data_IF_815602737295
#
_entry.id   IF_815602737295
#
_cell.length_a   1.000
_cell.length_b   1.000
_cell.length_c   1.000
_cell.angle_alpha   90.00
_cell.angle_beta   90.00
_cell.angle_gamma   90.00
#
_symmetry.space_group_name_H-M   'P 1'
#
loop_
_entity.id
_entity.type
_entity.pdbx_description
1 polymer ?
#
# COMPACT_ATOMS: atom_id res chain seq x y z
N UNK A 1 -40.97 6.21 7.74
CA UNK A 1 -40.50 4.71 8.22
C UNK A 1 -39.23 4.89 8.57
N UNK A 2 -38.43 4.68 10.14
CA UNK A 2 -37.22 4.70 10.25
C UNK A 2 -36.48 4.03 9.75
N UNK A 3 -35.68 3.70 8.72
CA UNK A 3 -34.69 3.05 8.54
C UNK A 3 -33.61 2.89 9.44
N UNK A 4 -33.49 1.68 9.72
CA UNK A 4 -32.34 0.99 11.18
C UNK A 4 -31.27 -0.10 10.30
N UNK A 5 -30.44 0.43 10.06
CA UNK A 5 -29.69 -0.43 9.70
C UNK A 5 -29.22 -1.75 10.04
N UNK A 6 -29.26 -3.03 9.88
CA UNK A 6 -29.05 -4.22 10.50
C UNK A 6 -27.20 -3.76 11.25
N UNK A 7 -27.11 -4.47 12.72
CA UNK A 7 -25.73 -3.91 12.92
C UNK A 7 -24.40 -4.53 12.52
N UNK A 8 -23.37 -4.20 11.66
CA UNK A 8 -22.43 -4.47 11.75
C UNK A 8 -21.52 -5.31 12.52
N UNK A 9 -21.86 -6.65 12.51
CA UNK A 9 -20.93 -7.33 13.92
C UNK A 9 -19.11 -6.91 13.73
N UNK A 10 -18.59 -7.12 14.74
CA UNK A 10 -17.34 -6.60 14.48
C UNK A 10 -16.14 -7.12 13.16
N UNK A 11 -15.94 -8.38 13.31
CA UNK A 11 -15.54 -8.96 12.51
C UNK A 11 -15.86 -8.40 11.10
N UNK A 12 -17.32 -7.76 10.61
CA UNK A 12 -17.20 -7.19 9.51
C UNK A 12 -17.01 -5.62 9.19
N UNK A 13 -16.98 -5.00 10.66
CA UNK A 13 -16.68 -3.64 10.53
C UNK A 13 -14.88 -3.53 10.18
N UNK A 14 -14.44 -4.74 10.73
CA UNK A 14 -13.17 -5.45 10.47
C UNK A 14 -12.58 -5.40 9.25
N UNK A 15 -13.23 -6.13 8.28
CA UNK A 15 -13.33 -6.47 7.00
C UNK A 15 -13.27 -5.10 6.48
N UNK A 16 -14.40 -4.80 6.44
CA UNK A 16 -14.32 -3.42 5.90
C UNK A 16 -13.46 -2.65 5.90
N UNK A 17 -12.71 -2.64 7.14
CA UNK A 17 -11.77 -1.90 7.34
C UNK A 17 -10.70 -1.93 6.63
N UNK A 18 -10.07 -3.44 6.40
CA UNK A 18 -9.50 -4.15 6.20
C UNK A 18 -9.51 -4.14 4.04
N UNK A 19 -10.21 -4.05 3.90
CA UNK A 19 -10.58 -3.89 2.32
C UNK A 19 -10.52 -2.04 1.67
N UNK A 20 -11.09 -1.22 3.12
CA UNK A 20 -10.86 0.34 2.70
C UNK A 20 -8.99 0.62 2.75
N UNK A 21 -8.69 -0.19 3.61
CA UNK A 21 -6.92 0.57 3.71
C UNK A 21 -6.28 -0.52 2.58
N UNK A 22 -6.83 -1.69 2.42
CA UNK A 22 -6.11 -2.03 0.93
C UNK A 22 -6.28 -0.89 -0.15
N UNK A 23 -7.51 -0.69 -0.51
CA UNK A 23 -7.38 0.25 -1.61
C UNK A 23 -6.71 1.34 -1.55
N UNK A 24 -7.05 2.52 0.07
CA UNK A 24 -6.20 2.90 0.06
C UNK A 24 -3.91 3.14 0.00
N UNK A 25 -3.71 1.93 0.38
CA UNK A 25 -2.72 1.33 -0.23
C UNK A 25 -1.98 0.81 -1.55
N UNK A 26 -3.16 0.54 -1.88
CA UNK A 26 -3.37 0.27 -3.81
C UNK A 26 -3.22 1.71 -4.70
N UNK A 27 -3.77 2.61 -3.74
CA UNK A 27 -3.66 3.96 -4.66
C UNK A 27 -2.50 4.71 -3.82
N UNK A 28 -1.99 4.52 -3.55
CA UNK A 28 -0.37 5.39 -2.91
C UNK A 28 0.21 4.18 -3.66
N UNK A 29 0.29 3.59 -3.90
CA UNK A 29 1.54 2.51 -4.42
C UNK A 29 1.17 2.96 -6.31
N UNK A 30 -0.01 2.88 -7.06
CA UNK A 30 0.01 3.33 -7.95
C UNK A 30 0.32 5.06 -8.51
N UNK A 31 0.22 6.13 -7.16
CA UNK A 31 0.82 7.38 -7.57
C UNK A 31 2.14 6.97 -7.73
N UNK A 32 3.06 6.29 -6.87
CA UNK A 32 4.54 5.96 -6.08
C UNK A 32 5.18 5.13 -8.16
N UNK A 33 4.34 4.67 -8.34
CA UNK A 33 4.39 3.85 -9.90
C UNK A 33 4.55 4.92 -10.60
N UNK A 34 3.50 5.90 -10.47
CA UNK A 34 3.40 6.75 -12.21
C UNK A 34 4.45 7.76 -11.73
N UNK A 35 4.87 7.83 -10.50
CA UNK A 35 6.16 9.05 -10.64
C UNK A 35 7.20 8.65 -11.19
N UNK A 36 7.60 7.03 -11.25
CA UNK A 36 8.83 6.41 -11.30
C UNK A 36 8.50 6.21 -12.81
N UNK A 37 7.74 6.20 -13.70
CA UNK A 37 7.19 5.80 -15.02
C UNK A 37 8.14 6.05 -15.87
N UNK A 38 8.58 7.09 -15.93
CA UNK A 38 9.51 8.33 -17.15
C UNK A 38 10.32 7.46 -16.93
N UNK A 39 10.86 6.15 -16.04
CA UNK A 39 12.50 5.87 -16.37
C UNK A 39 12.09 4.61 -17.66
N UNK A 40 11.28 4.26 -18.25
CA UNK A 40 11.00 3.33 -19.02
C UNK A 40 10.66 4.64 -19.98
N UNK A 41 10.83 5.46 -20.62
CA UNK A 41 10.85 6.36 -21.61
C UNK A 41 12.27 6.13 -22.33
N UNK A 42 12.34 6.23 -23.83
CA UNK A 42 13.93 6.08 -23.86
C UNK A 42 14.51 7.23 -24.09
N UNK A 43 13.55 8.31 -23.80
CA UNK A 43 14.61 9.72 -23.74
C UNK A 43 15.42 9.95 -22.77
N UNK A 44 15.38 9.04 -21.60
CA UNK A 44 15.73 9.14 -20.49
C UNK A 44 17.18 8.64 -19.99
N UNK A 45 18.03 8.87 -20.03
CA UNK A 45 19.33 8.34 -19.95
C UNK A 45 19.80 8.64 -18.40
N UNK A 46 20.14 7.40 -17.58
CA UNK A 46 20.16 7.55 -16.08
C UNK A 46 21.35 6.27 -16.26
N UNK A 47 22.33 6.29 -15.23
CA UNK A 47 22.95 4.93 -14.64
C UNK A 47 22.06 4.02 -14.46
N UNK A 48 23.29 2.94 -15.23
CA UNK A 48 22.93 1.69 -14.83
C UNK A 48 22.61 0.80 -13.30
N UNK A 49 23.24 1.67 -12.33
CA UNK A 49 23.25 1.80 -11.21
C UNK A 49 21.80 1.79 -10.62
N UNK A 50 21.11 3.32 -11.09
CA UNK A 50 19.64 3.93 -10.83
C UNK A 50 19.16 3.15 -11.16
N UNK A 51 19.49 2.95 -12.32
CA UNK A 51 18.00 1.48 -13.34
C UNK A 51 17.86 0.67 -12.62
N UNK A 52 18.91 -0.02 -11.94
CA UNK A 52 18.44 -1.41 -11.56
C UNK A 52 17.97 -1.21 -9.90
N UNK A 53 18.19 0.24 -9.17
CA UNK A 53 18.05 0.25 -8.10
C UNK A 53 16.47 0.77 -8.79
N UNK A 54 16.10 1.38 -9.46
CA UNK A 54 14.82 1.86 -9.75
C UNK A 54 14.10 0.30 -9.97
N UNK A 55 14.33 -0.51 -10.53
CA UNK A 55 13.50 -1.34 -11.23
C UNK A 55 13.13 -1.94 -9.77
N UNK A 56 14.61 -2.20 -8.90
CA UNK A 56 14.42 -3.16 -7.36
C UNK A 56 12.88 -1.97 -6.72
N UNK A 57 12.72 -0.95 -6.53
CA UNK A 57 12.01 -0.06 -6.21
C UNK A 57 10.62 -0.46 -6.48
N UNK A 58 10.80 -0.11 -7.95
CA UNK A 58 8.96 -0.66 -8.18
C UNK A 58 8.55 -1.93 -8.46
N UNK A 59 9.48 -2.91 -8.04
CA UNK A 59 9.27 -4.39 -7.55
C UNK A 59 8.31 -4.42 -6.50
N UNK A 60 9.25 -3.92 -5.79
CA UNK A 60 8.37 -3.95 -3.83
C UNK A 60 7.51 -2.96 -3.93
N UNK A 61 7.33 -1.93 -4.16
CA UNK A 61 5.68 -0.99 -4.54
C UNK A 61 4.61 -2.15 -5.14
N UNK A 62 5.12 -2.77 -6.09
CA UNK A 62 4.04 -3.99 -6.38
C UNK A 62 3.76 -5.18 -5.02
N UNK A 63 4.98 -5.20 -4.58
CA UNK A 63 4.38 -6.34 -3.76
C UNK A 63 3.79 -5.97 -1.99
N UNK A 64 3.31 -4.50 -2.21
CA UNK A 64 3.03 -3.49 -0.79
C UNK A 64 1.74 -4.64 -0.59
N UNK A 65 1.05 -4.22 -1.46
CA UNK A 65 -0.46 -5.23 -1.10
C UNK A 65 -0.29 -6.36 -0.62
N UNK A 66 0.46 -7.40 -1.06
CA UNK A 66 0.61 -8.68 -0.54
C UNK A 66 0.75 -8.70 0.86
N UNK A 67 1.85 -7.38 1.36
CA UNK A 67 2.36 -7.40 2.83
C UNK A 67 1.34 -6.92 3.58
N UNK A 68 -0.11 -6.38 3.01
CA UNK A 68 -0.76 -5.86 3.95
C UNK A 68 -1.71 -7.13 4.79
N UNK A 69 -1.73 -8.07 4.48
CA UNK A 69 -2.35 -9.21 4.91
C UNK A 69 -1.73 -9.72 6.40
N UNK A 70 -0.26 -10.09 6.19
CA UNK A 70 0.67 -10.12 7.30
C UNK A 70 0.68 -9.45 7.98
N UNK A 71 0.87 -8.13 7.77
CA UNK A 71 1.10 -7.10 8.57
C UNK A 71 -0.26 -6.95 9.75
N UNK A 72 -1.26 -7.06 8.88
CA UNK A 72 -2.62 -7.24 9.40
C UNK A 72 -2.86 -8.04 11.15
N UNK A 73 -2.14 -9.60 10.19
CA UNK A 73 -2.51 -10.50 11.30
C UNK A 73 -1.95 -10.62 12.74
N UNK A 74 -0.76 -9.28 12.85
CA UNK A 74 -0.22 -9.25 14.02
C UNK A 74 -1.27 -8.29 15.00
N UNK A 75 -2.54 -7.86 14.27
CA UNK A 75 -3.75 -6.99 15.02
C UNK A 75 -4.92 -7.60 14.92
N UNK A 76 -4.95 -7.89 16.52
CA UNK A 76 -6.42 -8.52 16.45
C UNK A 76 -7.51 -7.62 16.68
N UNK A 77 -7.35 -6.54 17.29
CA UNK A 77 -8.01 -5.39 18.13
C UNK A 77 -8.50 -4.36 16.39
N UNK A 78 -9.43 -3.76 15.88
CA UNK A 78 -9.23 -3.04 15.09
C UNK A 78 -9.04 -1.58 15.43
N UNK A 79 -9.23 -1.23 16.90
CA UNK A 79 -8.66 0.22 17.35
C UNK A 79 -7.03 0.21 17.14
N UNK A 80 -6.25 -0.96 17.04
CA UNK A 80 -4.83 -1.01 16.88
C UNK A 80 -4.44 -1.04 15.43
N UNK A 81 -5.00 -1.63 14.58
CA UNK A 81 -5.16 -1.50 13.12
C UNK A 81 -5.06 -0.13 12.90
N UNK A 82 -6.07 0.33 13.30
CA UNK A 82 -6.56 2.20 12.85
C UNK A 82 -5.53 2.96 13.27
N UNK A 83 -4.90 2.56 14.39
CA UNK A 83 -3.72 3.53 15.07
C UNK A 83 -2.53 3.19 14.53
N UNK A 84 -2.34 1.94 13.74
CA UNK A 84 -1.22 1.86 13.32
C UNK A 84 -0.88 1.58 11.41
N UNK A 85 -1.97 1.53 10.69
CA UNK A 85 -2.21 1.61 9.56
C UNK A 85 -1.08 2.05 8.42
N UNK A 86 -0.77 3.31 9.10
CA UNK A 86 0.48 3.64 8.22
C UNK A 86 1.71 3.70 8.53
N UNK A 87 1.99 3.47 10.39
CA UNK A 87 3.05 3.31 10.72
C UNK A 87 4.07 2.01 10.35
N UNK A 88 3.08 1.16 10.24
CA UNK A 88 3.89 -0.04 10.68
C UNK A 88 4.24 -0.79 9.05
N UNK A 89 3.47 -0.05 8.49
CA UNK A 89 3.63 -0.53 6.77
C UNK A 89 5.55 -0.24 5.88
N UNK A 90 6.46 -0.53 5.92
CA UNK A 90 7.35 -0.72 5.06
C UNK A 90 6.88 -0.28 3.75
N UNK A 91 7.31 0.73 3.70
CA UNK A 91 7.03 1.65 2.29
C UNK A 91 8.87 1.84 1.60
N UNK A 92 9.35 1.27 0.51
CA UNK A 92 10.27 1.17 0.11
C UNK A 92 10.59 2.86 0.03
N UNK A 93 11.94 2.97 0.32
CA UNK A 93 12.39 4.30 -0.04
C UNK A 93 13.10 4.30 -1.53
N UNK A 94 12.10 5.26 -2.32
CA UNK A 94 12.83 5.83 -3.62
C UNK A 94 14.10 5.99 -3.95
N UNK A 95 15.01 5.23 -4.70
CA UNK A 95 16.22 5.29 -5.18
C UNK A 95 16.61 6.69 -5.28
N UNK A 96 18.05 7.67 -5.21
CA UNK A 96 18.19 8.66 -5.54
C UNK A 96 19.12 8.39 -6.81
N UNK A 97 19.40 9.58 -8.13
CA UNK A 97 20.42 9.32 -9.05
C UNK A 97 21.54 9.10 -9.07
#
# INVERSE_FOLDING_TARGET
>A
MTFTPDPITPEQAKANFVEEWKNEVRAERNRLLAETDYIHLPDVTVSDTFKTNMIAYRQSLRDIPSTVDTYLSKWSDMREMMNQHWSGLDWPTKPSP
#
